data_IF_512799088262
#
_entry.id   IF_512799088262
#
_cell.length_a   1.000
_cell.length_b   1.000
_cell.length_c   1.000
_cell.angle_alpha   90.00
_cell.angle_beta   90.00
_cell.angle_gamma   90.00
#
_symmetry.space_group_name_H-M   'P 1'
#
loop_
_entity.id
_entity.type
_entity.pdbx_description
1 polymer ?
#
# COMPACT_ATOMS: atom_id res chain seq x y z
N UNK A 1 14.13 -16.75 6.11
CA UNK A 1 12.65 -16.55 6.74
C UNK A 1 12.53 -16.39 7.83
N UNK A 2 11.77 -15.09 8.08
CA UNK A 2 11.27 -14.57 9.67
C UNK A 2 10.74 -15.47 9.98
N UNK A 3 10.68 -15.77 11.37
CA UNK A 3 9.74 -16.89 12.03
C UNK A 3 8.92 -16.11 12.88
N UNK A 4 7.50 -16.02 13.15
CA UNK A 4 6.58 -14.85 13.80
C UNK A 4 6.66 -15.85 15.28
N UNK A 5 7.34 -15.07 16.74
CA UNK A 5 7.67 -15.37 17.80
C UNK A 5 6.43 -16.33 18.44
N UNK A 6 5.33 -15.70 17.83
CA UNK A 6 3.77 -16.11 18.68
C UNK A 6 3.53 -17.12 17.75
N UNK A 7 3.09 -17.30 16.67
CA UNK A 7 2.51 -18.09 16.12
C UNK A 7 3.15 -19.58 15.07
N UNK A 8 4.46 -19.22 14.92
CA UNK A 8 5.46 -19.93 14.67
C UNK A 8 5.76 -19.86 13.15
N UNK A 9 4.63 -19.48 12.63
CA UNK A 9 4.39 -18.84 11.51
C UNK A 9 6.00 -18.72 10.60
N UNK A 10 6.25 -19.16 9.38
CA UNK A 10 7.23 -18.44 8.26
C UNK A 10 6.72 -17.67 7.74
N UNK A 11 7.42 -16.07 8.06
CA UNK A 11 6.50 -15.17 7.36
C UNK A 11 7.32 -14.65 6.21
N UNK A 12 6.82 -13.51 5.41
CA UNK A 12 7.28 -12.78 4.03
C UNK A 12 7.27 -11.50 4.82
N UNK A 13 8.12 -10.62 4.36
CA UNK A 13 7.81 -9.26 4.65
C UNK A 13 8.01 -8.54 3.51
N UNK A 14 6.67 -7.89 2.67
CA UNK A 14 7.01 -7.13 1.60
C UNK A 14 7.70 -5.74 2.12
N UNK A 15 8.30 -5.36 1.07
CA UNK A 15 9.02 -3.74 1.27
C UNK A 15 8.47 -3.06 -0.13
N UNK A 16 7.56 -1.82 0.37
CA UNK A 16 7.44 -0.79 -0.21
C UNK A 16 7.13 -1.56 -2.11
N UNK A 17 6.39 -1.78 -2.17
CA UNK A 17 5.86 -2.66 -3.73
C UNK A 17 5.70 -1.19 -4.69
N UNK A 18 5.86 -0.31 -4.45
CA UNK A 18 5.91 1.12 -5.24
C UNK A 18 5.10 0.81 -6.95
N UNK A 19 6.16 0.40 -7.27
CA UNK A 19 6.00 0.02 -8.80
C UNK A 19 5.12 -0.66 -9.38
N UNK A 20 5.42 -2.06 -8.80
CA UNK A 20 4.31 -3.21 -9.06
C UNK A 20 2.87 -2.96 -8.51
N UNK A 21 2.90 -2.03 -7.35
CA UNK A 21 1.02 -1.80 -7.05
C UNK A 21 0.77 -0.57 -8.24
N UNK A 22 1.34 -0.05 -9.00
CA UNK A 22 1.24 1.39 -9.43
C UNK A 22 0.86 0.81 -11.06
N UNK A 23 1.50 -0.47 -11.53
CA UNK A 23 1.43 -0.80 -12.88
C UNK A 23 0.01 -1.82 -12.93
N UNK A 24 -0.43 -2.10 -11.49
CA UNK A 24 -1.73 -2.46 -11.49
C UNK A 24 -3.11 -1.41 -11.67
N UNK A 25 -2.84 0.03 -11.45
CA UNK A 25 -3.83 1.17 -11.17
C UNK A 25 -3.73 1.88 -12.68
N UNK A 26 -4.97 2.27 -12.38
CA UNK A 26 -5.67 2.82 -13.82
C UNK A 26 -4.74 4.20 -14.43
N UNK A 27 -3.87 5.05 -13.67
CA UNK A 27 -2.95 5.78 -14.27
C UNK A 27 -1.60 5.03 -14.88
N UNK A 28 -0.97 4.03 -14.67
CA UNK A 28 -0.22 3.15 -15.39
C UNK A 28 -0.53 2.83 -16.24
N UNK A 29 -1.80 2.13 -16.78
CA UNK A 29 -2.59 1.64 -17.46
C UNK A 29 -2.54 2.50 -18.58
N UNK A 30 -2.90 3.80 -18.22
CA UNK A 30 -2.72 4.67 -19.26
C UNK A 30 -1.81 5.47 -19.61
N UNK A 31 -0.54 5.01 -19.39
CA UNK A 31 0.80 5.20 -19.36
C UNK A 31 1.39 6.35 -18.75
N UNK A 32 0.35 6.84 -17.79
CA UNK A 32 1.41 8.19 -16.87
C UNK A 32 2.25 7.25 -15.73
N UNK A 33 3.44 8.11 -16.03
CA UNK A 33 4.55 8.12 -15.74
C UNK A 33 4.83 8.69 -14.07
N UNK A 34 5.80 7.97 -13.36
CA UNK A 34 5.85 8.24 -11.77
C UNK A 34 6.09 9.66 -11.79
N UNK A 35 6.76 10.46 -12.95
CA UNK A 35 7.70 11.77 -12.98
C UNK A 35 6.40 12.65 -13.53
N UNK A 36 5.29 12.13 -14.14
CA UNK A 36 4.07 12.75 -14.37
C UNK A 36 3.54 13.19 -13.20
N UNK A 37 3.56 12.96 -11.83
CA UNK A 37 2.88 12.85 -10.46
C UNK A 37 4.00 14.17 -9.63
N UNK A 38 5.06 13.18 -9.30
CA UNK A 38 5.98 13.77 -8.41
C UNK A 38 7.14 14.35 -9.15
N UNK A 39 7.30 14.72 -10.07
CA UNK A 39 8.12 15.26 -10.69
C UNK A 39 7.94 16.24 -12.12
N UNK A 40 6.93 17.25 -11.56
CA UNK A 40 6.08 18.22 -12.18
C UNK A 40 6.82 19.16 -13.22
N UNK A 41 6.35 19.79 -14.38
CA UNK A 41 7.04 20.65 -14.66
C UNK A 41 6.81 22.36 -14.25
N UNK A 42 7.67 22.64 -14.21
CA UNK A 42 7.85 23.93 -13.59
C UNK A 42 8.67 24.98 -14.75
N UNK A 43 7.61 26.01 -14.81
CA UNK A 43 7.93 27.00 -15.68
C UNK A 43 8.26 28.40 -15.20
N UNK A 44 9.45 28.90 -14.87
CA UNK A 44 9.97 30.23 -14.28
C UNK A 44 10.72 31.24 -15.64
N UNK A 45 10.82 32.09 -15.91
CA UNK A 45 11.10 32.94 -17.12
C UNK A 45 11.18 32.57 -18.17
N UNK A 46 9.92 31.63 -18.15
CA UNK A 46 9.75 30.82 -19.78
C UNK A 46 10.37 29.60 -20.05
N UNK A 47 11.55 29.48 -19.11
CA UNK A 47 11.91 28.17 -19.38
C UNK A 47 11.75 27.48 -18.68
N UNK A 48 11.34 25.74 -19.11
CA UNK A 48 10.81 24.59 -18.78
C UNK A 48 11.53 24.00 -18.11
N UNK A 49 11.42 23.47 -16.87
CA UNK A 49 12.49 22.15 -16.01
C UNK A 49 11.45 21.01 -15.32
N UNK A 50 12.10 20.35 -15.39
CA UNK A 50 11.71 19.28 -14.22
C UNK A 50 11.74 19.56 -12.83
N UNK A 51 10.94 19.37 -12.13
CA UNK A 51 10.81 19.58 -10.28
C UNK A 51 11.35 18.27 -10.11
N UNK A 52 12.56 18.62 -8.86
CA UNK A 52 13.16 17.63 -8.58
C UNK A 52 12.90 16.94 -7.03
N UNK A 53 12.37 18.47 -6.56
CA UNK A 53 11.84 18.12 -5.06
C UNK A 53 10.54 17.08 -5.03
N UNK A 54 11.00 15.83 -4.90
CA UNK A 54 9.72 14.27 -4.75
C UNK A 54 9.08 15.14 -3.73
N UNK A 55 8.14 15.02 -3.66
CA UNK A 55 7.25 15.34 -2.68
C UNK A 55 5.76 14.87 -2.70
N UNK A 56 4.62 15.45 -2.33
CA UNK A 56 3.24 14.49 -2.33
C UNK A 56 2.66 15.87 -3.38
N UNK A 57 2.51 15.23 -4.31
CA UNK A 57 1.60 15.72 -5.19
C UNK A 57 0.62 16.61 -4.97
N UNK A 58 -0.25 15.89 -4.08
CA UNK A 58 -1.24 17.14 -3.73
C UNK A 58 -0.88 18.49 -2.99
N UNK A 59 0.46 18.54 -2.82
CA UNK A 59 1.21 19.94 -2.80
C UNK A 59 1.06 20.94 -3.50
N UNK A 60 0.90 19.91 -5.25
CA UNK A 60 0.79 21.17 -6.17
C UNK A 60 -0.38 20.88 -7.25
N UNK A 61 -1.32 20.49 -7.04
CA UNK A 61 -2.45 19.92 -7.59
C UNK A 61 -2.18 20.41 -9.11
N UNK A 62 -2.00 21.65 -8.81
CA UNK A 62 -2.54 22.50 -10.29
C UNK A 62 -1.31 22.35 -11.47
N UNK A 63 -0.28 21.76 -10.74
CA UNK A 63 0.97 21.14 -11.91
C UNK A 63 0.82 19.75 -11.81
N UNK A 64 0.46 18.94 -11.33
CA UNK A 64 0.12 17.41 -11.16
C UNK A 64 -0.91 16.81 -11.34
N UNK A 65 -2.07 17.48 -11.19
CA UNK A 65 -3.58 16.61 -11.53
C UNK A 65 -4.29 16.81 -12.33
N UNK A 66 -4.33 18.84 -12.09
CA UNK A 66 -5.22 19.47 -13.38
C UNK A 66 -4.25 19.57 -14.70
N UNK A 67 -3.26 18.85 -15.07
CA UNK A 67 -2.70 18.95 -16.32
C UNK A 67 -3.99 17.88 -17.17
N UNK A 68 -3.89 17.18 -16.42
CA UNK A 68 -5.56 15.66 -17.50
C UNK A 68 -6.57 16.59 -16.34
N UNK A 69 -7.06 16.69 -15.33
CA UNK A 69 -7.99 16.87 -14.83
C UNK A 69 -8.60 17.91 -14.57
N UNK A 70 -9.94 18.01 -14.96
CA UNK A 70 -10.64 19.29 -15.18
C UNK A 70 -11.52 20.00 -13.76
N UNK A 71 -11.46 18.89 -12.78
CA UNK A 71 -12.30 18.86 -11.49
C UNK A 71 -11.30 20.14 -10.73
N UNK A 72 -12.01 20.96 -9.54
CA UNK A 72 -11.35 21.54 -8.62
C UNK A 72 -10.27 20.84 -7.75
N UNK A 73 -9.21 21.57 -7.37
CA UNK A 73 -8.48 21.01 -6.74
C UNK A 73 -8.53 20.47 -5.17
N UNK A 74 -9.63 20.55 -4.56
CA UNK A 74 -10.48 20.42 -3.44
C UNK A 74 -11.31 18.86 -3.76
N UNK A 75 -11.81 19.21 -4.97
CA UNK A 75 -12.52 17.69 -5.15
C UNK A 75 -11.24 16.46 -5.42
N UNK A 76 -10.58 16.96 -6.15
CA UNK A 76 -9.24 16.18 -6.18
C UNK A 76 -8.58 15.52 -4.79
N UNK A 77 -8.57 16.44 -4.01
CA UNK A 77 -7.41 16.52 -2.79
C UNK A 77 -8.50 15.14 -2.12
N UNK A 78 -10.03 15.71 -1.92
CA UNK A 78 -10.50 14.80 -0.96
C UNK A 78 -11.25 13.55 -2.01
N UNK A 79 -11.11 13.05 -3.05
CA UNK A 79 -11.02 11.90 -4.09
C UNK A 79 -9.72 11.31 -3.27
N UNK A 80 -8.78 11.38 -3.37
CA UNK A 80 -7.54 11.15 -2.82
C UNK A 80 -7.69 10.68 -1.16
N UNK A 81 -8.44 11.39 -0.82
CA UNK A 81 -8.43 11.32 0.68
C UNK A 81 -9.02 9.87 1.10
N UNK A 82 -10.63 10.21 0.50
CA UNK A 82 -11.62 9.42 0.21
C UNK A 82 -10.75 8.10 0.52
N UNK A 83 -9.98 7.76 -1.03
CA UNK A 83 -9.68 6.43 -1.03
C UNK A 83 -8.81 5.83 0.00
N UNK A 84 -7.76 6.51 0.86
CA UNK A 84 -7.00 6.76 2.25
C UNK A 84 -7.87 6.04 3.08
N UNK A 85 -9.02 6.76 3.50
CA UNK A 85 -10.11 6.28 3.97
C UNK A 85 -10.17 5.12 4.01
N UNK A 86 -11.06 4.64 3.13
CA UNK A 86 -11.34 3.17 2.68
C UNK A 86 -10.55 1.94 2.88
N UNK A 87 -9.30 2.53 2.19
CA UNK A 87 -7.90 1.67 2.68
C UNK A 87 -7.67 1.64 3.66
N UNK A 88 -7.69 2.50 4.83
CA UNK A 88 -7.04 2.13 6.09
C UNK A 88 -8.19 1.21 6.98
N UNK A 89 -9.47 1.78 6.73
CA UNK A 89 -10.36 0.55 7.30
C UNK A 89 -10.45 -0.93 6.89
N UNK A 90 -10.09 -1.51 5.59
CA UNK A 90 -10.09 -2.41 5.74
C UNK A 90 -8.99 -3.11 5.94
N UNK A 91 -7.55 -2.27 6.10
CA UNK A 91 -6.08 -2.00 6.68
C UNK A 91 -6.40 -2.85 8.01
N UNK A 92 -7.42 -1.99 9.20
CA UNK A 92 -7.13 -1.71 10.28
C UNK A 92 -7.71 -3.27 10.46
N UNK A 93 -9.20 -3.59 10.00
CA UNK A 93 -10.32 -4.74 10.11
C UNK A 93 -9.42 -6.22 9.84
N UNK A 94 -7.98 -6.20 8.73
CA UNK A 94 -7.36 -7.43 8.65
C UNK A 94 -6.31 -7.48 9.73
N UNK A 95 -5.67 -6.68 10.04
CA UNK A 95 -4.76 -6.06 10.99
C UNK A 95 -4.91 -6.79 12.34
N UNK A 96 -6.61 -6.93 12.43
CA UNK A 96 -7.54 -7.51 13.82
C UNK A 96 -7.40 -8.80 13.64
N UNK A 97 -7.91 -9.25 12.33
CA UNK A 97 -7.68 -10.77 12.52
C UNK A 97 -6.34 -11.45 11.89
N UNK A 98 -5.80 -10.84 11.54
CA UNK A 98 -4.22 -11.37 11.44
C UNK A 98 -3.67 -11.77 13.36
N UNK A 99 -4.24 -10.01 14.45
CA UNK A 99 -3.37 -10.03 15.50
C UNK A 99 -4.19 -11.55 16.22
N UNK A 100 -5.73 -11.91 15.74
CA UNK A 100 -6.28 -12.73 16.68
C UNK A 100 -6.11 -14.37 15.89
N UNK A 101 -5.46 -14.35 14.70
CA UNK A 101 -4.97 -15.49 14.51
C UNK A 101 -3.51 -15.94 14.80
N UNK A 102 -2.93 -15.07 15.06
CA UNK A 102 -1.24 -15.03 15.46
C UNK A 102 -1.30 -15.48 17.11
N UNK A 103 -2.33 -14.65 17.71
CA UNK A 103 -2.29 -15.46 19.30
C UNK A 103 -3.37 -16.49 19.30
N UNK A 104 -4.15 -17.04 18.63
CA UNK A 104 -4.76 -18.41 18.77
C UNK A 104 -3.64 -19.42 18.24
N UNK A 105 -2.82 -19.25 17.26
CA UNK A 105 -2.38 -20.19 17.26
C UNK A 105 -1.09 -20.39 18.07
N UNK A 106 -0.65 -19.39 18.82
CA UNK A 106 0.06 -19.32 20.04
C UNK A 106 -0.36 -20.28 21.31
N UNK A 107 -1.95 -20.33 21.33
CA UNK A 107 -2.93 -21.15 21.93
C UNK A 107 -2.64 -22.69 21.93
N UNK A 108 -3.01 -22.57 20.43
CA UNK A 108 -3.25 -24.06 20.39
C UNK A 108 -1.28 -24.33 20.54
N UNK A 109 -0.40 -23.74 20.16
CA UNK A 109 0.56 -24.63 20.91
C UNK A 109 0.70 -24.72 22.13
N UNK A 110 0.34 -23.77 23.27
CA UNK A 110 0.65 -24.40 24.22
C UNK A 110 -0.40 -25.57 24.57
N UNK A 111 -1.32 -25.31 24.28
CA UNK A 111 -2.12 -26.92 24.44
C UNK A 111 -1.88 -28.03 23.60
N UNK A 112 -0.72 -28.17 22.92
CA UNK A 112 0.10 -29.54 22.63
C UNK A 112 -0.35 -29.97 21.72
N UNK A 113 -0.78 -28.83 20.38
CA UNK A 113 -0.92 -29.05 19.03
C UNK A 113 0.35 -29.60 18.52
N UNK A 114 0.74 -30.33 17.30
CA UNK A 114 1.30 -31.02 16.89
C UNK A 114 1.81 -29.91 15.66
N UNK A 115 2.79 -30.41 14.48
CA UNK A 115 3.21 -29.69 14.07
C UNK A 115 2.39 -30.09 12.51
N UNK A 116 1.77 -30.96 12.66
CA UNK A 116 1.10 -31.68 11.44
C UNK A 116 -0.51 -31.40 11.34
N UNK A 117 -0.73 -30.58 12.56
CA UNK A 117 -2.09 -30.24 12.43
C UNK A 117 -1.69 -28.34 12.51
N UNK A 118 -0.96 -28.04 12.72
CA UNK A 118 -0.29 -26.38 13.07
C UNK A 118 -0.47 -26.53 11.10
N UNK A 119 0.52 -27.12 10.27
CA UNK A 119 0.76 -27.24 9.21
C UNK A 119 -0.01 -26.22 8.08
N UNK A 120 -1.67 -26.46 7.99
CA UNK A 120 -1.96 -25.75 7.39
C UNK A 120 -2.56 -24.42 8.15
N UNK A 121 -2.66 -23.74 9.62
CA UNK A 121 -2.88 -22.61 9.81
C UNK A 121 -1.68 -21.90 9.82
N UNK A 122 -0.74 -22.06 9.70
CA UNK A 122 0.83 -21.55 9.40
C UNK A 122 0.56 -21.36 8.11
N UNK A 123 0.48 -22.00 6.87
CA UNK A 123 0.68 -21.41 5.79
C UNK A 123 -0.80 -20.55 5.69
N UNK A 124 -1.84 -20.64 5.89
CA UNK A 124 -2.73 -19.48 5.83
C UNK A 124 -2.71 -17.81 6.46
N UNK A 125 -2.18 -18.20 7.74
CA UNK A 125 -1.05 -16.86 8.56
C UNK A 125 -0.35 -16.52 7.48
N UNK A 126 0.64 -16.96 6.74
CA UNK A 126 1.79 -16.36 5.81
C UNK A 126 1.07 -16.30 4.71
N UNK A 127 0.15 -16.45 3.89
CA UNK A 127 -0.57 -16.17 3.04
C UNK A 127 -1.10 -15.02 3.23
N UNK A 128 -1.99 -14.68 3.87
CA UNK A 128 -2.72 -13.97 4.87
C UNK A 128 -2.14 -12.49 5.30
N UNK A 129 -1.06 -12.67 6.08
CA UNK A 129 -0.34 -11.82 6.50
C UNK A 129 0.88 -11.01 5.10
N UNK A 130 1.00 -11.65 3.97
CA UNK A 130 1.57 -11.41 2.91
C UNK A 130 1.11 -10.86 1.75
N UNK A 131 -0.29 -10.70 1.76
CA UNK A 131 -1.14 -10.21 0.85
C UNK A 131 -1.69 -8.67 1.56
N UNK A 132 -1.78 -9.08 2.72
CA UNK A 132 -1.99 -7.65 3.39
C UNK A 132 -0.81 -7.01 3.21
N UNK A 133 0.44 -7.62 4.24
CA UNK A 133 1.62 -6.82 3.77
C UNK A 133 1.87 -6.10 2.43
N UNK A 134 1.93 -6.75 1.91
CA UNK A 134 2.08 -6.82 -0.19
C UNK A 134 1.35 -5.18 -0.24
N UNK A 135 -0.44 -5.31 0.20
CA UNK A 135 -1.38 -4.14 -0.39
C UNK A 135 -0.83 -2.57 0.69
N UNK A 136 -0.48 -2.78 1.58
CA UNK A 136 -0.46 -2.24 2.76
C UNK A 136 1.19 -1.11 2.11
N UNK A 137 2.00 -2.05 2.42
CA UNK A 137 3.51 -1.48 2.76
C UNK A 137 4.05 -0.49 1.45
N UNK A 138 3.58 -0.22 0.28
CA UNK A 138 3.25 1.17 -0.68
C UNK A 138 2.15 1.98 0.44
N UNK A 139 2.82 3.71 0.64
CA UNK A 139 2.41 4.05 1.52
C UNK A 139 1.45 5.04 0.09
N UNK A 140 1.94 4.83 -0.86
CA UNK A 140 0.99 5.56 -2.28
C UNK A 140 0.20 4.62 -2.94
N UNK A 141 -0.10 3.08 -2.70
CA UNK A 141 -1.05 1.93 -2.89
C UNK A 141 -2.06 2.36 -3.02
N UNK A 142 -2.93 3.32 -1.89
CA UNK A 142 -4.49 3.34 -1.84
C UNK A 142 -4.51 4.71 -2.74
N UNK A 143 -3.92 5.52 -3.57
CA UNK A 143 -4.15 5.96 -4.28
C UNK A 143 -3.55 5.41 -5.60
N UNK A 144 -2.16 5.06 -6.60
CA UNK A 144 -1.61 4.18 -7.06
C UNK A 144 -2.89 3.12 -7.64
N UNK A 145 -3.41 2.07 -6.77
CA UNK A 145 -4.03 1.02 -6.63
C UNK A 145 -5.41 0.41 -6.31
#
# INVERSE_FOLDING_TARGET
TDIHPLSRAPILKAQHPGYELSMQGIHAQRGVACADCHMPYKAEGGIKYTDHHITSPLQYIDRTCQVCHRESEETLRQNVYERQRKVNEVRNKLEDELLHAHIEAEFAWKKGATETEMAPVLKFIRQSQWRWDYGVASHGASFHA
#
